data_IF_091911088581
#
_entry.id   IF_091911088581
#
_cell.length_a   1.000
_cell.length_b   1.000
_cell.length_c   1.000
_cell.angle_alpha   90.00
_cell.angle_beta   90.00
_cell.angle_gamma   90.00
#
_symmetry.space_group_name_H-M   'P 1'
#
loop_
_entity.id
_entity.type
_entity.pdbx_description
1 polymer ?
#
# COMPACT_ATOMS: atom_id res chain seq x y z
N UNK A 1 -12.99 -19.87 -9.96
CA UNK A 1 -11.81 -18.80 -9.98
C UNK A 1 -12.60 -17.55 -10.56
N UNK A 2 -13.04 -16.21 -10.64
CA UNK A 2 -13.25 -15.39 -10.97
C UNK A 2 -12.80 -14.77 -11.69
N UNK A 3 -12.72 -14.16 -12.75
CA UNK A 3 -11.51 -13.10 -13.58
C UNK A 3 -12.13 -11.73 -13.68
N UNK A 4 -11.85 -10.55 -12.90
CA UNK A 4 -12.26 -9.50 -13.43
C UNK A 4 -11.37 -8.94 -14.08
N UNK A 5 -11.73 -8.28 -15.19
CA UNK A 5 -10.56 -8.02 -16.12
C UNK A 5 -11.26 -6.43 -16.98
N UNK A 6 -9.99 -5.53 -16.37
CA UNK A 6 -10.70 -3.98 -16.61
C UNK A 6 -9.83 -3.05 -17.62
N UNK A 7 -10.27 -3.01 -18.11
CA UNK A 7 -9.62 -2.61 -19.86
C UNK A 7 -9.03 -1.25 -19.72
N UNK A 8 -9.58 -0.12 -18.39
CA UNK A 8 -9.05 0.99 -18.04
C UNK A 8 -9.69 1.18 -16.99
N UNK A 9 -9.31 1.41 -15.59
CA UNK A 9 -9.16 2.05 -14.72
C UNK A 9 -9.12 4.04 -14.82
N UNK A 10 -10.03 4.56 -15.32
CA UNK A 10 -10.32 6.15 -15.70
C UNK A 10 -10.12 6.33 -13.67
N UNK A 11 -8.39 7.10 -13.34
CA UNK A 11 -8.84 7.91 -12.03
C UNK A 11 -8.34 9.26 -12.83
N UNK A 12 -9.41 9.99 -12.80
CA UNK A 12 -9.15 11.40 -13.11
C UNK A 12 -8.29 12.21 -11.68
N UNK A 13 -7.12 11.46 -11.24
CA UNK A 13 -6.28 12.16 -10.41
C UNK A 13 -4.86 12.03 -10.90
N UNK A 14 -4.65 13.41 -11.59
CA UNK A 14 -3.06 13.79 -11.86
C UNK A 14 -2.21 12.59 -11.24
N UNK A 15 -2.27 12.33 -9.82
CA UNK A 15 -1.41 12.33 -9.09
C UNK A 15 -1.11 10.57 -9.30
N UNK A 16 -2.22 9.91 -9.45
CA UNK A 16 -1.94 8.38 -9.15
C UNK A 16 -1.85 8.41 -10.88
N UNK A 17 -2.58 8.90 -11.71
CA UNK A 17 -2.41 8.25 -13.62
C UNK A 17 -0.90 7.66 -13.65
N UNK A 18 0.23 8.25 -13.04
CA UNK A 18 1.45 7.26 -13.64
C UNK A 18 1.69 5.86 -12.94
N UNK A 19 1.03 5.77 -11.84
CA UNK A 19 0.72 4.36 -11.16
C UNK A 19 -0.31 3.59 -11.89
N UNK A 20 -0.96 3.74 -12.48
CA UNK A 20 -2.24 3.22 -13.46
C UNK A 20 -1.84 3.05 -14.98
N UNK A 21 -0.65 3.85 -15.55
CA UNK A 21 -0.72 4.44 -16.92
C UNK A 21 -0.59 3.18 -17.49
N UNK A 22 -1.06 2.52 -18.82
CA UNK A 22 -1.04 1.11 -19.67
C UNK A 22 -2.30 0.46 -19.09
N UNK A 23 -1.66 -1.00 -19.24
CA UNK A 23 -2.70 -2.09 -18.99
C UNK A 23 -2.55 -2.11 -17.42
N UNK A 24 -3.43 -2.65 -16.90
CA UNK A 24 -3.56 -3.02 -15.71
C UNK A 24 -4.20 -4.60 -15.45
N UNK A 25 -3.41 -5.59 -14.57
CA UNK A 25 -3.99 -6.97 -14.62
C UNK A 25 -3.71 -7.32 -13.09
N UNK A 26 -5.96 -7.33 -12.92
CA UNK A 26 -5.96 -7.73 -11.09
C UNK A 26 -5.93 -9.44 -11.69
N UNK A 27 -5.37 -9.88 -10.14
CA UNK A 27 -6.19 -11.20 -10.50
C UNK A 27 -6.47 -11.94 -9.02
N UNK A 28 -7.50 -12.20 -8.58
CA UNK A 28 -8.45 -12.62 -6.89
C UNK A 28 -8.40 -14.37 -7.29
N UNK A 29 -7.58 -14.63 -6.54
CA UNK A 29 -7.92 -16.18 -6.18
C UNK A 29 -8.24 -16.19 -4.35
N UNK A 30 -9.43 -17.00 -4.30
CA UNK A 30 -10.08 -17.18 -2.92
C UNK A 30 -11.44 -17.98 -3.27
N UNK A 31 -12.06 -18.37 -1.72
CA UNK A 31 -12.91 -18.68 -1.79
C UNK A 31 -14.35 -18.05 -0.98
N UNK A 32 -15.50 -18.25 -1.53
CA UNK A 32 -16.61 -17.34 -1.20
C UNK A 32 -17.32 -18.84 0.13
N UNK A 33 -17.44 -18.61 1.09
CA UNK A 33 -18.48 -19.58 1.95
C UNK A 33 -19.84 -18.11 2.54
N UNK A 34 -20.94 -18.87 3.23
CA UNK A 34 -22.11 -18.43 3.44
C UNK A 34 -21.76 -17.18 4.11
N UNK A 35 -20.99 -17.24 5.33
CA UNK A 35 -20.41 -15.76 6.16
C UNK A 35 -19.23 -15.41 6.04
N UNK A 36 -18.21 -15.65 5.33
CA UNK A 36 -16.66 -16.03 5.13
C UNK A 36 -16.55 -15.09 3.79
N UNK A 37 -15.41 -14.41 3.31
CA UNK A 37 -14.79 -14.61 1.92
C UNK A 37 -13.18 -14.60 2.17
N UNK A 38 -12.83 -15.54 1.77
CA UNK A 38 -11.31 -15.71 1.91
C UNK A 38 -10.37 -15.12 0.70
N UNK A 39 -9.34 -14.61 0.78
CA UNK A 39 -8.29 -14.41 -0.02
C UNK A 39 -7.62 -14.70 -0.39
N UNK A 40 -6.63 -15.93 -1.00
CA UNK A 40 -5.82 -17.08 -0.53
C UNK A 40 -4.93 -16.12 -1.58
N UNK A 41 -4.72 -15.22 -2.76
CA UNK A 41 -4.06 -14.39 -2.78
C UNK A 41 -4.95 -12.86 -4.04
N UNK A 42 -4.78 -11.96 -3.79
CA UNK A 42 -5.20 -11.04 -4.51
C UNK A 42 -3.79 -10.23 -5.35
N UNK A 43 -3.90 -10.04 -6.85
CA UNK A 43 -2.74 -8.93 -7.04
C UNK A 43 -3.16 -7.86 -8.04
N UNK A 44 -2.63 -7.00 -8.22
CA UNK A 44 -2.83 -5.68 -9.14
C UNK A 44 -1.34 -5.47 -9.77
N UNK A 45 -1.33 -5.54 -10.86
CA UNK A 45 0.06 -5.07 -11.74
C UNK A 45 -0.17 -4.48 -13.04
N UNK A 46 1.25 -3.29 -13.29
CA UNK A 46 1.13 -2.54 -14.19
C UNK A 46 2.57 -2.25 -14.08
N UNK A 47 2.84 -2.04 -15.56
CA UNK A 47 4.27 -1.68 -15.62
C UNK A 47 5.23 -0.85 -14.65
N UNK A 48 4.19 0.21 -13.96
CA UNK A 48 4.86 0.73 -12.56
C UNK A 48 4.33 0.13 -11.38
N UNK A 49 3.42 -0.11 -11.24
CA UNK A 49 3.19 -0.79 -9.85
C UNK A 49 2.84 -2.59 -9.46
N UNK A 50 3.78 -3.19 -8.78
CA UNK A 50 3.61 -4.80 -8.38
C UNK A 50 2.92 -4.49 -6.78
N UNK A 51 1.33 -5.08 -6.80
CA UNK A 51 1.13 -5.14 -5.96
C UNK A 51 0.22 -6.94 -5.60
N UNK A 52 0.09 -7.21 -4.32
CA UNK A 52 -0.41 -8.46 -3.70
C UNK A 52 -0.72 -8.22 -2.50
N UNK A 53 -2.18 -8.77 -2.28
CA UNK A 53 -2.52 -8.64 -0.82
C UNK A 53 -3.52 -10.08 -0.86
N UNK A 54 -4.01 -10.25 0.70
CA UNK A 54 -4.38 -11.90 1.05
C UNK A 54 -5.45 -11.16 2.50
N UNK A 55 -6.12 -12.18 2.38
CA UNK A 55 -6.75 -11.92 3.91
C UNK A 55 -8.33 -12.85 4.05
N UNK A 56 -8.95 -11.88 4.70
CA UNK A 56 -10.54 -12.74 4.96
C UNK A 56 -11.27 -11.33 5.40
N UNK A 57 -12.67 -11.59 4.80
CA UNK A 57 -13.83 -10.47 5.22
C UNK A 57 -15.07 -11.40 5.66
N UNK A 58 -15.05 -10.91 6.61
CA UNK A 58 -16.48 -11.44 7.46
C UNK A 58 -17.57 -10.77 6.80
N UNK A 59 -18.78 -11.76 6.18
CA UNK A 59 -19.85 -11.44 5.79
C UNK A 59 -20.82 -11.13 6.98
N UNK A 60 -20.86 -11.24 8.23
CA UNK A 60 -21.48 -11.69 9.93
C UNK A 60 -21.54 -10.16 10.11
N UNK A 61 -20.43 -9.98 10.02
CA UNK A 61 -19.87 -8.49 11.05
C UNK A 61 -19.35 -7.85 10.65
N UNK A 62 -18.78 -7.81 9.26
CA UNK A 62 -18.22 -6.89 8.38
C UNK A 62 -16.89 -7.05 8.76
N UNK A 63 -16.04 -7.88 9.77
CA UNK A 63 -15.26 -7.55 10.25
C UNK A 63 -13.82 -8.05 9.17
N UNK A 64 -12.77 -7.51 8.64
CA UNK A 64 -11.57 -7.55 7.64
C UNK A 64 -10.42 -7.77 8.28
N UNK A 65 -9.64 -8.74 7.45
CA UNK A 65 -7.76 -8.60 8.35
C UNK A 65 -7.23 -8.66 6.67
N UNK A 66 -6.43 -8.38 6.49
CA UNK A 66 -5.67 -8.06 5.09
C UNK A 66 -4.47 -7.63 5.21
N UNK A 67 -4.02 -8.73 4.55
CA UNK A 67 -2.52 -8.23 4.48
C UNK A 67 -1.85 -7.74 3.11
N UNK A 68 -1.05 -6.26 2.85
CA UNK A 68 -1.14 -5.78 1.69
C UNK A 68 0.84 -5.97 1.50
N UNK A 69 1.03 -5.96 0.17
CA UNK A 69 2.64 -5.40 -0.15
C UNK A 69 2.46 -4.98 -1.17
N UNK A 70 2.37 -4.15 -1.46
CA UNK A 70 2.83 -3.06 -3.18
C UNK A 70 4.58 -2.65 -3.30
N UNK A 71 5.13 -3.00 -4.92
CA UNK A 71 6.39 -2.42 -4.85
C UNK A 71 5.96 -1.17 -6.25
N UNK A 72 5.83 0.10 -6.40
CA UNK A 72 5.90 0.93 -6.70
C UNK A 72 7.01 1.31 -7.17
N UNK A 73 7.40 1.86 -8.70
CA UNK A 73 8.43 2.44 -9.31
C UNK A 73 8.52 3.57 -8.72
N UNK A 74 9.97 4.40 -8.13
CA UNK A 74 9.07 5.90 -7.58
C UNK A 74 9.06 6.80 -8.55
N UNK A 75 9.82 6.82 -9.51
CA UNK A 75 9.64 7.62 -10.99
C UNK A 75 7.56 7.55 -11.38
N UNK A 76 7.06 6.96 -10.85
CA UNK A 76 5.68 6.83 -10.89
C UNK A 76 4.86 7.01 -9.98
N UNK A 77 5.55 7.74 -8.38
CA UNK A 77 4.73 8.30 -7.66
C UNK A 77 4.97 9.33 -7.45
N UNK A 78 4.24 9.95 -6.79
CA UNK A 78 3.70 11.73 -6.98
C UNK A 78 5.30 12.26 -6.84
N UNK A 79 5.25 13.44 -7.45
CA UNK A 79 6.67 14.49 -7.22
C UNK A 79 6.88 14.26 -5.95
N UNK A 80 5.85 15.26 -5.11
CA UNK A 80 6.36 15.29 -3.74
C UNK A 80 7.35 14.36 -2.94
N UNK A 81 7.26 13.21 -3.15
CA UNK A 81 7.59 11.85 -2.44
C UNK A 81 8.75 11.51 -3.70
N UNK A 82 9.30 11.77 -4.94
CA UNK A 82 10.63 11.09 -5.60
C UNK A 82 11.81 11.47 -5.33
N UNK A 83 12.15 12.67 -4.85
CA UNK A 83 13.28 13.30 -4.21
C UNK A 83 14.11 12.84 -2.96
N UNK A 84 13.79 11.96 -2.37
CA UNK A 84 14.06 10.60 -0.83
C UNK A 84 13.67 9.32 -1.28
N UNK A 85 13.32 9.03 -2.58
CA UNK A 85 13.04 7.77 -2.51
C UNK A 85 13.93 6.85 -3.37
N UNK A 86 14.40 5.95 -3.87
CA UNK A 86 15.30 5.06 -4.65
C UNK A 86 14.64 5.20 -5.60
N UNK A 87 15.11 3.96 -6.80
CA UNK A 87 14.17 3.22 -8.16
C UNK A 87 12.78 3.02 -7.77
N UNK A 88 12.93 1.83 -6.67
CA UNK A 88 11.59 1.37 -6.30
C UNK A 88 10.93 1.74 -4.66
N UNK A 89 10.16 1.62 -4.76
CA UNK A 89 9.25 1.43 -3.09
C UNK A 89 8.82 0.55 -2.92
N UNK A 90 9.21 -0.09 -1.76
CA UNK A 90 8.33 -1.19 -1.42
C UNK A 90 7.12 -0.90 0.00
N UNK A 91 6.08 -0.69 0.16
CA UNK A 91 5.16 -1.02 0.77
C UNK A 91 4.89 -1.89 1.48
N UNK A 92 4.32 -2.37 2.41
CA UNK A 92 3.68 -3.55 3.02
C UNK A 92 2.87 -3.09 4.72
N UNK A 93 1.53 -3.54 4.89
CA UNK A 93 0.77 -3.28 6.13
C UNK A 93 -0.02 -4.53 6.17
N UNK A 94 -0.65 -4.59 7.20
CA UNK A 94 -1.41 -5.51 8.12
C UNK A 94 -2.46 -4.24 8.49
N UNK A 95 -3.97 -4.67 7.32
CA UNK A 95 -4.96 -3.61 8.05
C UNK A 95 -6.29 -4.76 8.18
N UNK A 96 -6.70 -4.27 9.84
CA UNK A 96 -7.39 -4.77 10.24
C UNK A 96 -8.97 -3.71 10.11
N UNK A 97 -10.21 -4.31 10.29
CA UNK A 97 -11.64 -3.70 10.62
C UNK A 97 -12.21 -4.53 11.18
N UNK A 98 -12.52 -3.92 12.85
CA UNK A 98 -13.42 -4.81 13.68
C UNK A 98 -14.41 -4.37 13.08
N UNK A 99 -15.51 -5.18 13.89
CA UNK A 99 -16.99 -5.67 13.58
C UNK A 99 -17.79 -4.23 14.03
N UNK A 100 -17.09 -3.18 14.80
CA UNK A 100 -17.37 -2.01 15.29
C UNK A 100 -16.98 -0.86 14.15
N UNK A 101 -16.49 -0.94 13.27
CA UNK A 101 -15.84 -0.38 12.15
C UNK A 101 -14.41 0.32 12.74
N UNK A 102 -13.60 -0.05 13.23
CA UNK A 102 -12.74 0.86 13.82
C UNK A 102 -11.86 -0.22 12.25
N UNK A 103 -10.81 0.81 12.24
CA UNK A 103 -9.59 0.35 11.26
C UNK A 103 -8.38 0.73 12.05
N UNK A 104 -7.23 -0.86 11.82
CA UNK A 104 -6.05 -0.32 12.60
C UNK A 104 -4.86 -1.21 11.08
N UNK A 105 -4.19 -0.33 11.14
CA UNK A 105 -2.91 -0.51 10.16
C UNK A 105 -2.05 -0.66 10.60
N UNK A 106 -1.52 -2.30 10.99
CA UNK A 106 0.04 -2.21 12.20
C UNK A 106 0.47 -2.81 10.69
N UNK A 107 1.79 -2.50 11.60
CA UNK A 107 3.50 -3.03 10.83
C UNK A 107 3.49 -2.19 9.64
N UNK A 108 2.86 -0.91 9.17
CA UNK A 108 3.25 -0.05 7.95
C UNK A 108 4.66 -0.29 7.54
N UNK A 109 4.96 -0.70 6.64
CA UNK A 109 6.62 -0.62 6.76
C UNK A 109 6.92 -0.16 5.05
N UNK A 110 7.43 1.30 4.98
CA UNK A 110 7.90 1.50 3.87
C UNK A 110 9.66 1.03 3.38
N UNK A 111 9.71 0.82 2.07
CA UNK A 111 11.28 1.06 1.83
C UNK A 111 11.66 1.12 0.54
N UNK A 112 12.85 2.06 0.77
CA UNK A 112 12.96 2.79 -0.66
C UNK A 112 14.42 2.96 -0.39
N UNK A 113 15.43 1.99 -0.76
CA UNK A 113 16.67 2.10 -1.22
C UNK A 113 17.34 2.10 0.25
N UNK A 114 17.87 3.15 1.10
CA UNK A 114 18.61 3.37 2.18
C UNK A 114 17.42 4.06 2.68
N UNK A 115 16.37 4.48 2.51
CA UNK A 115 15.23 5.01 3.33
C UNK A 115 14.28 4.01 3.68
N UNK A 116 13.52 3.99 5.31
CA UNK A 116 13.18 3.28 5.71
C UNK A 116 12.21 3.53 6.49
N UNK A 117 10.36 3.39 6.18
CA UNK A 117 9.59 3.94 7.59
C UNK A 117 8.66 3.03 8.17
N UNK A 118 8.71 2.44 9.36
CA UNK A 118 8.21 1.97 9.90
C UNK A 118 6.50 2.68 10.88
N UNK A 119 5.61 2.60 10.72
CA UNK A 119 4.45 3.40 11.23
C UNK A 119 2.94 2.13 11.63
N UNK A 120 2.41 2.97 12.35
CA UNK A 120 1.05 2.46 12.25
C UNK A 120 0.42 3.57 12.69
N UNK A 121 -1.22 3.21 12.20
CA UNK A 121 -2.50 3.77 12.26
C UNK A 121 -3.98 3.84 12.35
N UNK A 122 -4.39 4.04 13.85
CA UNK A 122 -5.40 3.43 13.54
C UNK A 122 -6.96 4.85 13.39
N UNK A 123 -8.04 4.34 12.97
CA UNK A 123 -9.77 5.20 13.13
C UNK A 123 -10.70 4.18 14.15
N UNK A 124 -10.83 4.98 15.29
CA UNK A 124 -11.52 4.91 16.33
C UNK A 124 -12.15 5.70 16.54
N UNK A 125 -13.35 5.80 16.64
CA UNK A 125 -14.53 6.85 17.06
C UNK A 125 -14.67 8.31 16.01
N UNK A 126 -14.06 8.13 15.33
CA UNK A 126 -13.92 9.08 13.96
C UNK A 126 -13.19 9.86 14.08
N UNK A 127 -11.78 9.62 15.06
CA UNK A 127 -10.51 10.31 15.01
C UNK A 127 -9.59 9.21 14.67
N UNK A 128 -8.26 9.94 13.74
CA UNK A 128 -7.28 9.28 13.23
C UNK A 128 -5.98 9.22 14.26
N UNK A 129 -5.44 8.41 14.64
CA UNK A 129 -4.37 8.36 15.06
C UNK A 129 -3.26 7.61 13.84
N UNK A 130 -2.11 8.25 14.01
CA UNK A 130 -0.85 7.78 13.26
C UNK A 130 0.45 7.79 14.17
N UNK A 131 1.11 6.82 14.44
CA UNK A 131 2.93 7.14 14.67
C UNK A 131 2.92 6.30 13.65
N UNK A 132 4.33 7.27 13.03
CA UNK A 132 5.43 6.88 12.07
C UNK A 132 7.05 7.17 12.81
N UNK A 133 7.94 6.37 12.21
CA UNK A 133 9.03 5.83 12.54
C UNK A 133 9.76 6.30 11.47
N UNK A 134 10.86 7.07 10.44
CA UNK A 134 11.73 6.83 9.49
C UNK A 134 13.06 6.58 10.39
N UNK A 135 13.89 6.11 8.88
CA UNK A 135 15.16 5.67 9.13
C UNK A 135 15.54 5.93 8.01
N UNK A 136 16.97 6.63 7.84
CA UNK A 136 17.24 6.71 6.27
C UNK A 136 19.05 6.27 7.17
N UNK A 137 18.94 5.34 6.43
CA UNK A 137 20.41 4.36 6.30
C UNK A 137 21.90 4.57 5.82
N UNK A 138 21.55 5.80 5.07
CA UNK A 138 22.80 6.13 4.39
C UNK A 138 22.48 7.86 4.44
N UNK A 139 22.94 8.42 5.44
CA UNK A 139 23.09 10.33 5.86
C UNK A 139 23.83 11.03 4.97
N UNK A 140 24.82 10.14 4.49
CA UNK A 140 25.96 10.58 3.02
C UNK A 140 25.55 11.35 2.39
N UNK A 141 24.25 10.91 1.78
CA UNK A 141 23.11 11.66 0.31
C UNK A 141 22.80 12.71 1.02
N UNK A 142 22.87 13.44 2.48
CA UNK A 142 22.52 14.43 2.64
C UNK A 142 22.98 15.69 3.44
N UNK A 143 24.76 15.24 3.17
CA UNK A 143 26.01 15.46 2.85
C UNK A 143 26.33 16.56 1.90
N UNK A 144 25.65 16.64 0.86
CA UNK A 144 26.48 17.23 -0.23
C UNK A 144 25.80 18.33 -0.04
N UNK A 145 25.43 19.07 0.66
CA UNK A 145 24.71 20.78 1.01
C UNK A 145 24.69 21.17 1.95
N UNK A 146 25.44 20.20 3.30
CA UNK A 146 25.74 20.74 4.33
C UNK A 146 27.07 21.90 4.71
N UNK A 147 26.95 22.64 3.97
CA UNK A 147 28.03 23.50 4.47
C UNK A 147 27.83 23.94 6.15
N UNK A 148 28.08 23.95 6.86
CA UNK A 148 28.66 24.13 7.98
C UNK A 148 28.23 25.43 8.24
N UNK A 149 27.68 26.44 9.00
CA UNK A 149 27.61 27.39 9.48
C UNK A 149 28.21 27.63 11.16
#
# INVERSE_FOLDING_TARGET
>A
SGTVTADKIGLDNPTIAPLLAGRITAKVAGDLAADTIVIDSGSVTSEALDSGFNGRVSLADGAIDLNLKAVAASAALPAAVRGVLAERTQLSAALKRDANGNITANAIRLVSGAFSADGQASLADNKVSADVKGALADISLLSGDAKGA
#
